data_IF_107163761252
#
_entry.id   IF_107163761252
#
_cell.length_a   1.000
_cell.length_b   1.000
_cell.length_c   1.000
_cell.angle_alpha   90.00
_cell.angle_beta   90.00
_cell.angle_gamma   90.00
#
_symmetry.space_group_name_H-M   'P 1'
#
loop_
_entity.id
_entity.type
_entity.pdbx_description
1 polymer ?
#
# COMPACT_ATOMS: atom_id res chain seq x y z
N UNK A 1 -4.77 -17.28 13.33
CA UNK A 1 -4.23 -16.34 12.07
C UNK A 1 -2.75 -17.07 11.80
N UNK A 2 -3.61 -17.24 10.13
CA UNK A 2 -1.99 -18.17 9.49
C UNK A 2 -0.76 -17.14 9.25
N UNK A 3 0.04 -17.96 8.85
CA UNK A 3 1.73 -17.24 8.86
C UNK A 3 1.32 -16.04 7.28
N UNK A 4 0.62 -16.75 6.13
CA UNK A 4 0.34 -16.14 5.42
C UNK A 4 -0.62 -14.81 5.38
N UNK A 5 -1.46 -14.69 6.36
CA UNK A 5 -2.44 -13.30 6.78
C UNK A 5 -1.39 -12.51 7.67
N UNK A 6 -0.15 -13.32 8.43
CA UNK A 6 0.28 -12.08 9.05
C UNK A 6 1.54 -11.43 8.15
N UNK A 7 2.08 -12.08 6.90
CA UNK A 7 2.69 -11.64 6.04
C UNK A 7 1.70 -10.24 5.19
N UNK A 8 0.35 -11.03 5.03
CA UNK A 8 -0.42 -9.64 4.75
C UNK A 8 -0.82 -8.68 5.03
N UNK A 9 -0.65 -8.38 6.35
CA UNK A 9 -0.96 -7.34 7.38
C UNK A 9 0.40 -6.63 7.47
N UNK A 10 1.48 -7.24 7.66
CA UNK A 10 2.77 -6.45 7.76
C UNK A 10 2.90 -5.98 5.91
N UNK A 11 2.29 -6.52 4.60
CA UNK A 11 2.53 -5.74 3.58
C UNK A 11 1.77 -4.56 3.67
N UNK A 12 0.44 -4.71 3.87
CA UNK A 12 -0.54 -3.54 4.35
C UNK A 12 -0.05 -2.59 5.10
N UNK A 13 0.85 -2.75 6.35
CA UNK A 13 1.33 -1.75 7.06
C UNK A 13 2.68 -1.02 6.42
N UNK A 14 3.00 -1.79 5.28
CA UNK A 14 4.01 -1.55 4.27
C UNK A 14 3.40 -0.48 3.62
N UNK A 15 2.38 -0.68 3.06
CA UNK A 15 1.82 0.23 2.06
C UNK A 15 1.07 1.68 2.76
N UNK A 16 0.81 1.23 4.21
CA UNK A 16 0.36 2.61 4.82
C UNK A 16 1.05 3.33 5.64
N UNK A 17 2.69 2.97 5.20
CA UNK A 17 3.51 3.40 6.26
C UNK A 17 3.63 3.26 7.62
N UNK A 18 2.26 2.34 8.59
CA UNK A 18 2.37 1.90 9.32
C UNK A 18 3.22 1.16 10.21
N UNK A 19 4.38 1.81 10.85
CA UNK A 19 5.71 0.89 11.40
C UNK A 19 5.29 0.55 12.70
N UNK A 20 4.05 1.01 13.45
CA UNK A 20 3.55 0.49 15.11
C UNK A 20 3.05 -1.18 14.56
N UNK A 21 2.14 -1.16 13.58
CA UNK A 21 1.69 -2.36 12.92
C UNK A 21 2.43 -3.28 12.35
N UNK A 22 3.39 -2.62 11.66
CA UNK A 22 5.20 -3.45 11.38
C UNK A 22 5.56 -4.32 12.64
N UNK A 23 5.64 -3.68 13.78
CA UNK A 23 6.59 -3.84 14.81
C UNK A 23 5.75 -4.64 15.78
N UNK A 24 4.35 -4.38 15.67
CA UNK A 24 3.47 -5.78 16.44
C UNK A 24 3.81 -6.68 15.80
N UNK A 25 3.50 -6.86 14.48
CA UNK A 25 2.85 -7.92 13.85
C UNK A 25 4.37 -9.45 13.99
N UNK A 26 5.31 -8.51 13.46
CA UNK A 26 6.64 -9.30 13.42
C UNK A 26 6.83 -9.72 14.93
N UNK A 27 6.32 -9.11 16.01
CA UNK A 27 7.08 -9.93 17.43
C UNK A 27 6.23 -10.27 18.02
N UNK A 28 4.70 -10.65 17.62
CA UNK A 28 3.73 -11.37 18.14
C UNK A 28 3.29 -12.45 17.72
N UNK A 29 3.42 -12.55 16.25
CA UNK A 29 3.48 -14.25 15.45
C UNK A 29 5.14 -14.30 15.43
N UNK A 30 5.89 -13.57 15.87
CA UNK A 30 7.54 -14.46 16.09
C UNK A 30 7.99 -14.66 14.23
N UNK A 31 7.65 -13.54 12.93
CA UNK A 31 8.06 -13.63 11.97
C UNK A 31 10.01 -13.09 11.96
N UNK A 32 10.56 -13.71 11.15
CA UNK A 32 12.13 -13.39 10.88
C UNK A 32 12.15 -12.15 10.98
N UNK A 33 12.82 -11.21 11.02
CA UNK A 33 12.76 -9.73 10.78
C UNK A 33 13.34 -9.81 9.28
N UNK A 34 14.08 -10.57 8.67
CA UNK A 34 14.19 -9.88 7.32
C UNK A 34 13.23 -10.14 6.46
N UNK A 35 12.44 -11.12 6.63
CA UNK A 35 11.00 -11.86 6.14
C UNK A 35 10.03 -10.64 6.12
N UNK A 36 10.12 -10.26 7.53
CA UNK A 36 8.92 -9.04 7.61
C UNK A 36 9.20 -7.77 7.06
N UNK A 37 10.96 -7.09 6.99
CA UNK A 37 11.36 -6.39 6.31
C UNK A 37 11.40 -6.21 4.51
N UNK A 38 11.04 -7.37 3.80
CA UNK A 38 10.97 -7.72 2.84
C UNK A 38 9.18 -7.40 2.50
N UNK A 39 8.65 -7.84 3.05
CA UNK A 39 6.76 -7.54 3.01
C UNK A 39 6.57 -6.16 3.25
N UNK A 40 7.47 -5.78 4.28
CA UNK A 40 7.13 -4.34 4.28
C UNK A 40 8.04 -3.15 3.77
N UNK A 41 9.00 -3.57 3.04
CA UNK A 41 9.54 -2.25 1.81
C UNK A 41 8.71 -2.80 0.52
N UNK A 42 8.43 -3.87 0.30
CA UNK A 42 7.30 -4.37 -1.12
C UNK A 42 5.69 -3.55 -0.95
N UNK A 43 5.20 -3.35 0.23
CA UNK A 43 4.59 -2.66 0.51
C UNK A 43 4.72 -0.84 0.35
N UNK A 44 5.80 -0.41 0.69
CA UNK A 44 5.68 0.79 0.81
C UNK A 44 6.51 0.61 -1.09
N UNK A 45 6.89 0.40 -1.70
CA UNK A 45 6.94 0.60 -2.89
C UNK A 45 6.55 0.20 -3.97
N UNK A 46 5.52 -0.46 -3.47
CA UNK A 46 3.66 -0.59 -3.97
C UNK A 46 3.15 1.34 -3.59
N UNK A 47 3.04 1.47 -2.43
CA UNK A 47 2.26 2.61 -2.41
C UNK A 47 3.07 3.80 -2.77
N UNK A 48 4.42 3.67 -2.85
CA UNK A 48 5.13 4.80 -4.15
C UNK A 48 4.87 4.81 -5.71
N UNK A 49 4.60 3.50 -6.11
CA UNK A 49 4.09 3.06 -7.46
C UNK A 49 2.96 3.80 -7.45
N UNK A 50 2.06 3.38 -7.19
CA UNK A 50 0.90 4.33 -7.00
C UNK A 50 0.65 5.97 -6.84
N UNK A 51 1.30 6.14 -5.80
CA UNK A 51 1.53 7.47 -5.53
C UNK A 51 1.70 8.61 -6.81
N UNK A 52 2.73 7.64 -7.44
CA UNK A 52 3.39 8.31 -8.87
C UNK A 52 2.75 7.64 -9.96
N UNK A 53 1.32 7.64 -9.82
CA UNK A 53 0.71 7.51 -11.28
C UNK A 53 -0.53 8.35 -11.18
N UNK A 54 -0.07 9.60 -11.62
CA UNK A 54 -0.85 11.28 -12.32
C UNK A 54 -2.18 10.53 -12.68
N UNK A 55 -2.41 9.52 -13.58
CA UNK A 55 -3.38 8.82 -14.49
C UNK A 55 -4.57 8.14 -13.96
N UNK A 56 -4.60 8.40 -12.38
CA UNK A 56 -6.16 7.85 -11.69
C UNK A 56 -6.71 9.05 -11.28
N UNK A 57 -5.91 10.08 -11.49
CA UNK A 57 -6.77 11.88 -10.83
C UNK A 57 -7.01 12.70 -12.27
N UNK A 58 -6.84 12.03 -13.32
CA UNK A 58 -7.82 12.65 -14.25
C UNK A 58 -9.08 12.49 -14.40
N UNK A 59 -9.52 13.93 -13.39
CA UNK A 59 -10.75 14.24 -13.43
C UNK A 59 -11.46 14.38 -15.18
N UNK A 60 -13.13 13.89 -15.34
CA UNK A 60 -13.41 14.43 -16.83
C UNK A 60 -13.65 15.58 -16.73
N UNK A 61 -12.77 16.34 -17.19
CA UNK A 61 -12.75 17.52 -17.37
C UNK A 61 -12.57 17.64 -18.69
N UNK A 62 -13.62 17.22 -19.87
CA UNK A 62 -14.16 17.36 -20.97
C UNK A 62 -15.63 16.92 -21.19
N UNK A 63 -16.15 17.35 -20.63
CA UNK A 63 -17.79 17.65 -21.04
C UNK A 63 -18.03 18.83 -21.73
N UNK A 64 -17.44 19.02 -22.22
CA UNK A 64 -17.68 20.97 -23.30
C UNK A 64 -18.50 20.35 -24.24
N UNK A 65 -19.84 20.19 -24.37
CA UNK A 65 -20.72 20.41 -25.33
C UNK A 65 -22.13 21.76 -24.92
N UNK A 66 -21.78 22.59 -24.97
CA UNK A 66 -22.74 23.74 -24.82
C UNK A 66 -22.93 23.76 -26.30
N UNK A 67 -24.13 23.90 -27.15
CA UNK A 67 -24.74 23.63 -27.90
C UNK A 67 -24.37 25.54 -28.41
N UNK A 68 -24.02 25.74 -29.40
CA UNK A 68 -23.69 26.97 -29.77
C UNK A 68 -25.31 27.13 -31.10
N UNK A 69 -26.22 28.48 -30.60
CA UNK A 69 -26.53 28.97 -31.64
C UNK A 69 -26.23 30.27 -32.30
#
# INVERSE_FOLDING_TARGET
>A
MKRADVLKAIHAAGVSGDRRAFLRLYTEHRISLDVARAEYAAGQEMAKNFADRPDVQRKPENLYMEPRP
#
